data_IF_315912637802
#
_entry.id   IF_315912637802
#
_cell.length_a   1.000
_cell.length_b   1.000
_cell.length_c   1.000
_cell.angle_alpha   90.00
_cell.angle_beta   90.00
_cell.angle_gamma   90.00
#
_symmetry.space_group_name_H-M   'P 1'
#
loop_
_entity.id
_entity.type
_entity.pdbx_description
1 polymer ?
#
# COMPACT_ATOMS: atom_id res chain seq x y z
N UNK A 1 -35.47 -45.89 -42.43
CA UNK A 1 -34.01 -45.94 -41.87
C UNK A 1 -33.46 -44.45 -41.79
N UNK A 2 -33.94 -43.54 -40.39
CA UNK A 2 -33.29 -42.45 -40.45
C UNK A 2 -31.78 -41.80 -40.05
N UNK A 3 -31.92 -41.16 -40.83
CA UNK A 3 -30.22 -40.38 -41.12
C UNK A 3 -29.78 -40.18 -39.13
N UNK A 4 -28.14 -40.24 -39.51
CA UNK A 4 -27.51 -39.94 -38.07
C UNK A 4 -27.41 -38.50 -38.15
N UNK A 5 -27.51 -37.28 -36.98
CA UNK A 5 -27.64 -35.78 -37.45
C UNK A 5 -25.66 -35.74 -37.16
N UNK A 6 -25.37 -34.70 -38.06
CA UNK A 6 -24.53 -34.10 -37.86
C UNK A 6 -23.61 -33.59 -36.53
N UNK A 7 -22.16 -33.61 -36.33
CA UNK A 7 -21.59 -33.42 -34.84
C UNK A 7 -21.45 -31.78 -35.69
N UNK A 8 -22.06 -30.98 -34.25
CA UNK A 8 -21.87 -29.73 -33.97
C UNK A 8 -20.40 -28.99 -33.53
N UNK A 9 -19.74 -28.32 -34.61
CA UNK A 9 -18.58 -27.97 -34.33
C UNK A 9 -18.70 -26.50 -32.93
N UNK A 10 -17.51 -27.32 -31.80
CA UNK A 10 -17.75 -26.28 -30.41
C UNK A 10 -17.11 -25.06 -31.35
N UNK A 11 -17.62 -23.62 -30.55
CA UNK A 11 -17.05 -22.90 -30.80
C UNK A 11 -15.51 -22.81 -30.29
N UNK A 12 -14.60 -22.42 -31.08
CA UNK A 12 -12.75 -22.03 -30.85
C UNK A 12 -12.95 -20.72 -30.07
N UNK A 13 -12.54 -20.92 -28.42
CA UNK A 13 -12.15 -19.34 -27.59
C UNK A 13 -11.19 -19.04 -27.99
N UNK A 14 -10.96 -17.70 -28.51
CA UNK A 14 -9.64 -16.85 -28.40
C UNK A 14 -9.06 -17.56 -26.88
N UNK A 15 -7.69 -17.03 -27.48
CA UNK A 15 -6.64 -17.32 -26.40
C UNK A 15 -6.83 -16.87 -25.33
N UNK A 16 -7.17 -17.16 -24.35
CA UNK A 16 -6.98 -16.48 -22.85
C UNK A 16 -5.57 -15.61 -22.54
N UNK A 17 -5.52 -14.04 -23.19
CA UNK A 17 -4.56 -13.15 -22.68
C UNK A 17 -4.49 -13.55 -21.07
N UNK A 18 -3.41 -13.89 -20.86
CA UNK A 18 -2.96 -13.84 -19.70
C UNK A 18 -3.03 -12.16 -19.04
N UNK A 19 -3.64 -12.52 -17.74
CA UNK A 19 -3.72 -11.83 -16.77
C UNK A 19 -2.18 -10.54 -16.79
N UNK A 20 -3.12 -9.21 -16.80
CA UNK A 20 -1.84 -8.04 -16.70
C UNK A 20 -1.02 -8.53 -15.20
N UNK A 21 0.65 -8.68 -16.08
CA UNK A 21 1.41 -9.02 -14.99
C UNK A 21 1.10 -7.65 -13.53
N UNK A 22 1.50 -8.08 -12.36
CA UNK A 22 1.69 -7.01 -11.41
C UNK A 22 2.53 -6.17 -11.81
N UNK A 23 3.06 -5.33 -12.26
CA UNK A 23 4.32 -4.42 -12.17
C UNK A 23 5.24 -4.94 -13.42
N UNK A 24 4.56 -4.60 -14.75
CA UNK A 24 5.76 -4.02 -15.21
C UNK A 24 6.74 -3.09 -15.12
N UNK A 25 7.94 -3.02 -15.15
CA UNK A 25 8.85 -2.33 -14.90
C UNK A 25 8.45 -0.79 -16.08
N UNK A 26 7.99 0.56 -15.53
CA UNK A 26 8.42 1.08 -16.88
C UNK A 26 9.37 1.36 -17.28
N UNK A 27 9.50 0.95 -18.34
CA UNK A 27 10.62 1.02 -19.92
C UNK A 27 11.83 2.80 -19.20
N UNK A 28 12.69 2.44 -19.02
CA UNK A 28 13.73 3.14 -18.68
C UNK A 28 13.30 4.10 -19.60
N UNK A 29 13.31 6.07 -19.54
CA UNK A 29 13.66 6.66 -20.69
C UNK A 29 14.90 6.55 -21.62
N UNK A 30 14.88 6.87 -22.97
CA UNK A 30 16.16 6.57 -23.17
C UNK A 30 16.96 7.36 -22.79
N UNK A 31 18.38 7.42 -22.83
CA UNK A 31 19.40 7.90 -22.41
C UNK A 31 19.93 9.47 -22.38
N UNK A 32 19.23 9.95 -23.37
CA UNK A 32 19.52 11.22 -23.96
C UNK A 32 18.31 12.55 -23.43
N UNK A 33 17.24 11.91 -22.87
CA UNK A 33 16.02 12.56 -22.42
C UNK A 33 15.81 13.27 -20.74
N UNK A 34 16.16 14.22 -20.39
CA UNK A 34 16.73 14.53 -18.94
C UNK A 34 14.65 13.87 -18.67
N UNK A 35 15.08 13.18 -17.21
CA UNK A 35 13.91 12.17 -16.36
C UNK A 35 12.30 13.23 -16.34
N UNK A 36 11.19 12.85 -16.66
CA UNK A 36 10.36 13.62 -16.67
C UNK A 36 10.66 14.25 -15.12
N UNK A 37 9.64 15.77 -14.98
CA UNK A 37 9.71 16.27 -13.71
C UNK A 37 8.60 14.97 -12.56
N UNK A 38 8.44 15.02 -11.38
CA UNK A 38 8.09 14.00 -10.27
C UNK A 38 6.53 14.97 -10.67
N UNK A 39 5.85 13.81 -10.36
CA UNK A 39 4.02 14.03 -10.17
C UNK A 39 4.21 14.59 -8.41
N UNK A 40 3.37 15.72 -8.81
CA UNK A 40 3.03 16.43 -7.43
C UNK A 40 1.61 15.53 -6.84
N UNK A 41 1.32 15.72 -5.65
CA UNK A 41 0.36 15.38 -5.30
C UNK A 41 0.20 16.12 -3.63
N UNK A 42 -1.12 16.30 -3.65
CA UNK A 42 -1.76 17.90 -2.25
C UNK A 42 -2.48 16.58 -1.48
N UNK A 43 -2.19 16.38 -0.23
CA UNK A 43 -3.31 15.56 0.33
C UNK A 43 -3.80 16.66 1.49
N UNK A 44 -5.34 16.87 1.80
CA UNK A 44 -5.70 17.16 2.88
C UNK A 44 -6.82 16.53 3.62
N UNK A 45 -6.64 16.28 5.33
CA UNK A 45 -7.55 15.97 5.50
C UNK A 45 -7.67 16.09 7.24
N UNK A 46 -9.07 16.10 8.25
CA UNK A 46 -8.95 16.06 9.68
C UNK A 46 -8.17 15.14 10.21
N UNK A 47 -8.30 15.20 11.68
CA UNK A 47 -7.50 14.28 12.52
C UNK A 47 -8.20 13.20 12.30
N UNK A 48 -7.41 12.19 12.48
CA UNK A 48 -7.96 10.57 12.48
C UNK A 48 -7.78 10.02 10.95
N UNK A 49 -7.47 11.05 9.52
CA UNK A 49 -7.42 10.42 8.36
C UNK A 49 -6.63 9.24 8.58
N UNK A 50 -6.95 8.16 7.70
CA UNK A 50 -6.06 6.86 7.88
C UNK A 50 -5.59 6.56 6.33
N UNK A 51 -4.18 6.58 5.78
CA UNK A 51 -3.93 5.66 4.67
C UNK A 51 -4.08 4.38 5.19
N UNK A 52 -4.15 3.05 5.10
CA UNK A 52 -3.70 1.95 5.17
C UNK A 52 -2.37 1.50 4.94
N UNK A 53 -1.67 0.19 5.86
CA UNK A 53 -0.53 0.22 5.07
C UNK A 53 -0.27 -0.81 3.91
N UNK A 54 0.37 0.22 2.83
CA UNK A 54 0.44 -0.43 1.65
C UNK A 54 1.70 0.36 0.98
N UNK A 55 2.46 -0.05 0.00
CA UNK A 55 3.56 0.28 -1.35
C UNK A 55 2.74 1.06 -2.26
N UNK A 56 3.13 2.25 -2.92
CA UNK A 56 3.56 3.06 -3.80
C UNK A 56 4.79 2.44 -5.14
N UNK A 57 4.34 2.43 -6.18
CA UNK A 57 4.93 1.98 -7.36
C UNK A 57 5.90 3.54 -7.90
N UNK A 58 6.26 4.52 -6.93
CA UNK A 58 7.07 5.26 -6.91
C UNK A 58 7.75 5.62 -5.62
N UNK A 59 9.19 6.16 -6.24
CA UNK A 59 9.80 6.84 -5.41
C UNK A 59 9.18 8.07 -4.30
N UNK A 60 9.15 8.25 -3.50
CA UNK A 60 8.27 9.37 -3.05
C UNK A 60 9.40 10.02 -1.88
N UNK A 61 9.07 11.61 -1.65
CA UNK A 61 9.18 12.38 -0.30
C UNK A 61 7.71 13.17 -0.49
N UNK A 62 6.52 12.33 0.63
CA UNK A 62 6.18 13.23 1.78
C UNK A 62 6.69 14.49 2.93
N UNK A 63 6.22 15.23 2.04
CA UNK A 63 6.65 17.16 2.89
C UNK A 63 5.17 17.32 3.48
N UNK A 64 5.57 17.71 4.88
CA UNK A 64 4.21 18.04 5.50
C UNK A 64 4.10 19.32 6.37
N UNK A 65 3.24 19.85 5.50
CA UNK A 65 2.96 21.73 5.33
C UNK A 65 2.26 22.14 6.61
N UNK A 66 1.04 20.78 6.88
CA UNK A 66 0.02 21.58 7.77
C UNK A 66 -0.08 20.39 8.86
N UNK A 67 -0.13 20.81 10.58
CA UNK A 67 -0.76 19.85 10.98
C UNK A 67 0.30 18.20 11.57
N UNK A 68 0.14 17.35 11.54
CA UNK A 68 1.27 16.39 12.25
C UNK A 68 0.52 14.52 11.72
N UNK A 69 1.17 14.08 11.47
CA UNK A 69 1.15 12.69 10.58
C UNK A 69 1.97 11.75 11.62
N UNK A 70 1.44 10.56 12.37
CA UNK A 70 2.07 9.25 12.43
C UNK A 70 2.49 8.19 11.22
N UNK A 71 3.32 8.09 11.46
CA UNK A 71 4.26 7.20 9.67
C UNK A 71 4.76 6.10 10.16
N UNK A 72 4.35 4.64 10.05
CA UNK A 72 5.32 3.51 10.14
C UNK A 72 5.85 3.03 8.78
N UNK A 73 6.61 2.79 8.71
CA UNK A 73 7.16 2.09 7.53
C UNK A 73 7.77 0.39 8.12
N UNK A 74 7.99 -0.08 6.83
CA UNK A 74 8.57 -1.41 7.07
C UNK A 74 9.18 -2.24 5.40
N UNK A 75 10.37 -2.21 5.56
CA UNK A 75 11.04 -2.53 4.71
C UNK A 75 10.64 -3.16 3.48
N UNK A 76 11.08 -3.55 2.11
CA UNK A 76 10.23 -4.81 1.49
C UNK A 76 10.71 -6.02 1.65
N UNK A 77 11.87 -6.06 2.30
CA UNK A 77 11.69 -7.37 2.61
C UNK A 77 10.82 -7.95 3.46
N UNK A 78 9.86 -7.18 4.37
CA UNK A 78 9.14 -7.22 5.49
C UNK A 78 7.89 -8.14 4.82
N UNK A 79 7.61 -7.82 3.51
CA UNK A 79 6.27 -7.98 2.63
C UNK A 79 5.40 -9.57 3.05
N UNK A 80 6.60 -10.60 3.55
CA UNK A 80 5.59 -12.16 3.70
C UNK A 80 5.08 -11.81 5.13
N UNK A 81 5.80 -11.16 5.90
CA UNK A 81 4.88 -11.26 7.49
C UNK A 81 3.88 -9.19 7.24
N UNK A 82 3.71 -8.86 6.28
CA UNK A 82 2.78 -7.93 5.87
C UNK A 82 1.16 -8.57 5.93
N UNK A 83 1.04 -9.29 5.07
CA UNK A 83 -0.05 -9.99 4.95
C UNK A 83 -0.74 -9.38 3.71
N UNK A 84 -0.40 -9.09 2.61
CA UNK A 84 -1.02 -8.40 1.39
C UNK A 84 -2.41 -9.34 1.26
N UNK A 85 -3.25 -8.12 0.71
CA UNK A 85 -4.58 -8.55 0.60
C UNK A 85 -5.13 -9.56 -0.51
N UNK A 86 -3.97 -10.07 -1.55
CA UNK A 86 -4.33 -10.83 -2.51
C UNK A 86 -5.08 -10.34 -3.58
N UNK A 87 -5.69 -11.17 -4.18
CA UNK A 87 -6.99 -10.53 -5.18
C UNK A 87 -8.36 -10.48 -4.67
N UNK A 88 -8.92 -9.54 -5.11
CA UNK A 88 -10.45 -9.64 -4.53
C UNK A 88 -11.08 -10.33 -5.23
N UNK A 89 -12.47 -10.32 -5.08
CA UNK A 89 -13.39 -10.90 -5.77
C UNK A 89 -13.94 -10.63 -7.27
N UNK A 90 -13.61 -9.33 -7.59
CA UNK A 90 -13.55 -8.51 -8.65
C UNK A 90 -12.16 -8.98 -9.58
N UNK A 91 -11.59 -9.88 -8.75
CA UNK A 91 -9.77 -10.03 -10.50
C UNK A 91 -9.07 -8.64 -10.02
N UNK A 92 -9.58 -7.47 -8.94
CA UNK A 92 -8.78 -6.67 -8.79
C UNK A 92 -7.04 -7.43 -7.76
N UNK A 93 -5.74 -7.01 -8.15
CA UNK A 93 -4.95 -7.38 -7.67
C UNK A 93 -4.93 -5.97 -6.14
N UNK A 94 -4.72 -6.59 -5.22
CA UNK A 94 -4.10 -5.77 -4.06
C UNK A 94 -2.56 -6.05 -2.92
N UNK A 95 -2.21 -6.58 -3.50
CA UNK A 95 -0.83 -7.18 -3.08
C UNK A 95 0.15 -5.74 -2.76
N UNK A 96 -0.42 -4.54 -3.09
CA UNK A 96 0.27 -3.66 -2.74
C UNK A 96 -0.12 -2.96 -1.40
N UNK A 97 -1.53 -3.54 -0.88
CA UNK A 97 -2.08 -3.18 0.54
C UNK A 97 -2.15 -4.26 1.57
N UNK A 98 -1.67 -4.19 2.79
CA UNK A 98 -1.76 -4.92 4.07
C UNK A 98 -3.41 -5.15 4.39
N UNK A 99 -3.86 -6.33 4.73
CA UNK A 99 -4.64 -6.81 5.54
C UNK A 99 -4.57 -6.69 7.23
N UNK A 100 -3.48 -5.56 7.92
CA UNK A 100 -3.24 -5.67 9.05
C UNK A 100 -3.56 -3.81 9.20
N UNK A 101 -4.61 -4.07 10.44
CA UNK A 101 -4.89 -2.72 10.25
C UNK A 101 -3.75 -1.63 11.63
N UNK A 102 -2.87 -1.18 11.07
CA UNK A 102 -2.35 -0.57 12.19
C UNK A 102 -2.34 0.49 13.06
N UNK A 103 -4.00 1.00 12.91
CA UNK A 103 -3.88 1.59 14.33
C UNK A 103 -4.55 0.77 15.56
N UNK A 104 -4.53 -0.60 15.43
CA UNK A 104 -4.99 -1.09 16.48
C UNK A 104 -3.80 -2.03 16.68
N UNK A 105 -2.68 -1.97 15.97
CA UNK A 105 -1.11 -2.57 16.97
C UNK A 105 -0.86 -1.14 17.48
N UNK A 106 -0.46 -0.23 16.71
CA UNK A 106 0.46 1.42 16.98
C UNK A 106 -0.32 1.29 18.45
N UNK A 107 1.03 1.72 19.29
CA UNK A 107 0.68 2.43 20.62
C UNK A 107 0.49 3.58 20.25
N UNK A 108 -0.79 4.04 21.15
CA UNK A 108 -1.57 5.23 21.24
C UNK A 108 -0.22 6.10 21.55
N UNK A 109 -0.20 7.65 21.12
CA UNK A 109 0.68 8.46 21.64
C UNK A 109 0.34 8.82 23.28
N UNK A 110 1.50 9.33 24.31
CA UNK A 110 1.64 9.02 25.71
C UNK A 110 0.52 9.65 26.11
N UNK A 111 -0.34 9.20 26.93
CA UNK A 111 -1.94 10.04 27.61
C UNK A 111 -3.54 9.73 26.67
N UNK A 112 -3.45 8.99 25.72
CA UNK A 112 -4.45 8.36 25.06
C UNK A 112 -4.58 7.01 25.59
N UNK A 113 -5.39 6.39 26.80
CA UNK A 113 -5.83 4.99 26.69
C UNK A 113 -6.37 5.08 25.96
N UNK A 114 -6.77 4.33 24.72
CA UNK A 114 -8.22 4.02 23.90
C UNK A 114 -7.75 2.12 24.55
N UNK A 115 -8.42 1.67 24.65
CA UNK A 115 -9.09 0.43 24.95
C UNK A 115 -8.16 -0.70 24.02
N UNK A 116 -6.80 -0.79 24.02
CA UNK A 116 -6.25 -2.17 23.41
C UNK A 116 -6.52 -3.54 23.86
N UNK A 117 -6.77 -3.74 25.25
CA UNK A 117 -6.79 -4.78 25.71
C UNK A 117 -7.55 -5.93 25.13
N UNK A 118 -6.83 -6.79 24.21
CA UNK A 118 -7.66 -8.18 23.50
C UNK A 118 -7.05 -7.72 22.22
N UNK A 119 -6.99 -6.05 21.68
CA UNK A 119 -6.70 -6.42 19.76
C UNK A 119 -5.24 -6.66 19.49
N UNK A 120 -3.91 -7.05 20.23
CA UNK A 120 -2.73 -7.04 19.74
C UNK A 120 -2.97 -9.14 19.88
N UNK A 121 -3.69 -9.54 20.98
CA UNK A 121 -3.87 -10.98 21.30
C UNK A 121 -4.43 -12.03 19.79
N UNK A 122 -5.94 -10.68 19.39
CA UNK A 122 -6.19 -11.09 17.66
C UNK A 122 -5.46 -11.17 16.66
N UNK A 123 -5.07 -10.38 16.98
CA UNK A 123 -3.86 -10.00 15.63
C UNK A 123 -2.67 -10.99 16.01
N UNK A 124 -1.92 -10.99 16.82
CA UNK A 124 -1.07 -11.78 17.09
C UNK A 124 -1.67 -13.41 16.29
N UNK A 125 -3.37 -13.82 16.92
CA UNK A 125 -3.53 -14.72 16.04
C UNK A 125 -3.73 -15.33 15.05
N UNK A 126 -4.11 -14.07 14.49
CA UNK A 126 -4.25 -14.17 12.78
C UNK A 126 -3.59 -13.75 12.06
N UNK A 127 -1.99 -13.42 12.67
CA UNK A 127 -1.40 -12.61 11.86
C UNK A 127 -0.06 -12.89 12.64
N UNK A 128 0.28 -14.41 12.90
CA UNK A 128 1.70 -15.05 14.09
C UNK A 128 2.56 -14.18 13.04
N UNK A 129 3.17 -14.11 12.02
CA UNK A 129 4.51 -13.29 11.60
C UNK A 129 4.35 -12.20 12.31
N UNK A 130 3.44 -11.03 12.02
CA UNK A 130 3.49 -9.80 11.89
C UNK A 130 4.77 -9.32 13.48
N UNK A 131 4.14 -10.17 14.10
CA UNK A 131 5.09 -9.95 15.86
C UNK A 131 6.49 -9.76 15.68
N UNK A 132 7.23 -10.31 14.70
CA UNK A 132 8.59 -10.44 14.16
C UNK A 132 9.37 -9.37 12.76
N UNK A 133 8.00 -8.13 12.58
CA UNK A 133 8.30 -7.69 11.56
C UNK A 133 9.07 -6.58 12.05
N UNK A 134 10.03 -5.88 11.55
CA UNK A 134 10.58 -5.09 11.89
C UNK A 134 10.29 -3.50 11.26
N UNK A 135 10.38 -2.31 11.93
CA UNK A 135 9.57 -1.47 11.06
C UNK A 135 10.32 -0.18 12.11
N UNK A 136 10.24 0.83 11.32
CA UNK A 136 10.76 2.59 12.05
C UNK A 136 9.48 2.90 12.23
N UNK A 137 9.33 3.94 13.22
CA UNK A 137 8.15 4.97 13.41
C UNK A 137 8.74 6.61 13.52
N UNK A 138 7.44 7.44 13.44
CA UNK A 138 7.87 8.11 13.90
C UNK A 138 6.38 9.58 13.71
N UNK A 139 6.56 10.42 13.96
CA UNK A 139 5.71 11.84 14.08
C UNK A 139 6.27 12.55 12.59
N UNK A 140 5.64 12.78 11.26
CA UNK A 140 6.06 13.88 10.74
C UNK A 140 5.66 15.11 11.01
N UNK A 141 6.16 16.73 11.49
CA UNK A 141 5.90 17.51 11.97
C UNK A 141 6.07 18.51 10.33
N UNK A 142 5.27 19.94 11.04
CA UNK A 142 5.04 20.59 9.54
C UNK A 142 6.91 21.18 9.82
N UNK A 143 6.83 21.60 8.10
CA UNK A 143 8.48 21.74 7.46
C UNK A 143 9.52 20.60 7.45
N UNK A 144 8.85 19.50 7.96
CA UNK A 144 9.46 18.25 7.65
C UNK A 144 9.55 17.45 6.43
N UNK A 145 10.16 16.61 5.64
CA UNK A 145 9.94 15.94 4.73
C UNK A 145 10.43 14.74 5.16
N UNK A 146 9.78 13.67 4.82
CA UNK A 146 10.25 12.04 4.90
C UNK A 146 10.63 11.38 3.17
N UNK A 147 11.26 10.39 3.04
CA UNK A 147 11.94 9.96 1.99
C UNK A 147 11.08 8.35 2.22
N UNK A 148 10.38 8.50 1.24
CA UNK A 148 10.02 6.71 1.34
C UNK A 148 10.33 6.35 -0.12
N UNK A 149 11.37 4.95 -0.17
CA UNK A 149 11.68 4.40 -1.26
C UNK A 149 11.21 3.54 -1.92
N UNK A 150 10.70 3.15 -2.96
CA UNK A 150 10.35 2.08 -3.84
C UNK A 150 10.28 0.66 -3.01
N UNK A 151 8.93 0.54 -3.07
CA UNK A 151 8.43 -0.82 -2.62
C UNK A 151 8.47 -0.60 -0.53
N UNK A 152 8.68 0.34 -0.24
CA UNK A 152 8.44 0.42 1.36
C UNK A 152 7.26 0.13 1.38
N UNK A 153 6.76 -0.15 2.05
CA UNK A 153 5.58 -0.74 3.22
C UNK A 153 5.09 0.72 3.78
N UNK A 154 4.00 1.29 4.08
CA UNK A 154 4.03 2.55 4.25
C UNK A 154 2.80 2.94 5.43
N UNK A 155 2.71 3.24 6.16
CA UNK A 155 0.82 3.32 6.85
C UNK A 155 0.93 4.97 7.44
N UNK A 156 0.18 5.42 7.40
CA UNK A 156 -0.16 7.03 7.58
C UNK A 156 -1.31 7.46 8.11
N UNK A 157 -1.46 8.38 9.19
CA UNK A 157 -2.31 8.77 10.33
C UNK A 157 -2.21 9.94 10.88
N UNK A 158 -2.98 10.75 10.39
CA UNK A 158 -3.35 12.20 10.26
C UNK A 158 -3.73 12.55 11.68
N UNK A 159 -2.52 13.07 12.43
CA UNK A 159 -2.78 13.19 14.46
C UNK A 159 -3.32 14.45 14.87
N UNK A 160 -3.45 15.26 13.48
CA UNK A 160 -4.31 16.64 14.12
C UNK A 160 -5.18 17.10 12.28
N UNK A 161 -6.12 18.05 11.93
CA UNK A 161 -6.25 18.63 10.67
C UNK A 161 -5.13 18.45 9.86
N UNK A 162 -4.54 18.42 8.88
CA UNK A 162 -3.45 17.83 8.19
C UNK A 162 -3.63 18.37 6.34
N UNK A 163 -2.47 18.96 6.22
CA UNK A 163 -2.04 19.41 5.04
C UNK A 163 -0.57 18.80 4.45
N UNK A 164 -0.42 18.35 3.64
CA UNK A 164 1.05 17.79 2.87
C UNK A 164 0.84 17.75 1.39
N UNK A 165 2.44 17.57 0.77
CA UNK A 165 2.36 17.58 -0.38
C UNK A 165 3.72 15.88 -0.59
N UNK A 166 3.35 15.52 -1.47
CA UNK A 166 4.19 14.47 -1.79
C UNK A 166 4.83 14.61 -3.42
N UNK A 167 5.56 13.77 -3.48
CA UNK A 167 6.60 14.30 -4.63
C UNK A 167 6.97 12.88 -5.40
N UNK A 168 6.31 11.95 -6.19
CA UNK A 168 6.51 11.08 -7.10
C UNK A 168 7.26 10.87 -8.20
N UNK A 169 8.17 9.69 -8.28
CA UNK A 169 8.92 9.33 -9.37
C UNK A 169 9.49 8.47 -9.57
N UNK A 170 10.05 8.19 -10.50
CA UNK A 170 10.49 6.67 -11.04
C UNK A 170 12.13 6.73 -11.16
#
# INVERSE_FOLDING_TARGET
PRRPPRPTRRPRHPPRHPPPACTQPALDPPPDEPPPPPLLNAWLGPRGTKTPLHTDPHQNVLCQVVGYKYIRLYPPHESARLYPLGVDDNGLCMDNTSSIDIARVRRPPLGLETEVVGAAEEIHTRYPLFADAEFVEGILAPGECLYIPLGWWHYVESLSTSFSVSFWWN
#
